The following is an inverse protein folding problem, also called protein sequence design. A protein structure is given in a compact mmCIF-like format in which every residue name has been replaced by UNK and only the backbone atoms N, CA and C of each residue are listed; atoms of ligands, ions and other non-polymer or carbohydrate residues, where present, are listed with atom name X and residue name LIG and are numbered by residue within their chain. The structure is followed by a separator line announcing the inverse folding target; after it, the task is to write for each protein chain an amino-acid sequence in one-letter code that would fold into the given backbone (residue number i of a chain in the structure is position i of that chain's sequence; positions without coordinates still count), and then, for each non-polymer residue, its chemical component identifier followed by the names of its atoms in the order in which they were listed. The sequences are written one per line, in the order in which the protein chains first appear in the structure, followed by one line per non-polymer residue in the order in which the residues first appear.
data_IF_550281611118
#
_entry.id   IF_550281611118
#
_cell.length_a   1.000
_cell.length_b   1.000
_cell.length_c   1.000
_cell.angle_alpha   90.00
_cell.angle_beta   90.00
_cell.angle_gamma   90.00
#
_symmetry.space_group_name_H-M   'P 1'
#
loop_
_entity.id
_entity.type
_entity.pdbx_description
1 polymer ?
#
# COMPACT_ATOMS: atom_id res chain seq x y z
N UNK A 1 19.56 19.12 -39.10
CA UNK A 1 19.34 18.81 -37.64
C UNK A 1 18.30 18.50 -37.40
N UNK A 2 18.32 17.23 -37.11
CA UNK A 2 17.03 16.28 -37.09
C UNK A 2 16.72 15.83 -35.39
N UNK A 3 17.05 16.78 -34.64
CA UNK A 3 17.34 16.66 -33.18
C UNK A 3 16.21 17.96 -32.88
N UNK A 4 15.35 18.09 -31.61
CA UNK A 4 15.23 18.81 -30.84
C UNK A 4 15.06 17.94 -28.98
N UNK A 5 15.36 19.37 -28.29
CA UNK A 5 15.23 18.72 -27.00
C UNK A 5 14.22 19.17 -26.47
N UNK A 6 13.17 18.29 -25.61
CA UNK A 6 11.42 18.60 -24.80
C UNK A 6 12.26 19.58 -24.23
N UNK A 7 11.37 20.69 -24.41
CA UNK A 7 11.51 21.81 -23.11
C UNK A 7 11.18 21.77 -21.99
N UNK A 8 10.09 20.77 -21.55
CA UNK A 8 9.60 20.38 -20.14
C UNK A 8 10.62 19.36 -19.73
N UNK A 9 10.72 18.40 -20.37
CA UNK A 9 11.88 17.25 -19.73
C UNK A 9 13.04 17.24 -20.18
N UNK A 10 13.69 17.74 -20.67
CA UNK A 10 15.04 17.76 -21.40
C UNK A 10 15.54 16.49 -22.43
N UNK A 11 14.55 15.61 -22.45
CA UNK A 11 14.55 14.47 -23.04
C UNK A 11 14.79 14.63 -24.71
N UNK A 12 15.69 14.14 -25.27
CA UNK A 12 16.01 14.19 -26.48
C UNK A 12 14.74 13.28 -27.70
N UNK A 13 14.08 14.19 -28.14
CA UNK A 13 12.81 13.94 -29.37
C UNK A 13 13.57 13.43 -30.40
N UNK A 14 13.28 11.93 -31.00
CA UNK A 14 13.55 11.67 -32.08
C UNK A 14 12.61 12.88 -32.90
N UNK A 15 12.90 13.28 -34.08
CA UNK A 15 12.02 13.87 -35.12
C UNK A 15 11.63 12.71 -35.74
N UNK A 16 10.23 12.29 -35.94
CA UNK A 16 9.12 11.39 -36.86
C UNK A 16 9.87 10.83 -37.60
N UNK A 17 11.09 11.62 -38.10
CA UNK A 17 12.03 10.82 -39.28
C UNK A 17 12.92 10.17 -39.24
N UNK A 18 13.09 8.95 -38.12
CA UNK A 18 13.82 8.04 -38.24
C UNK A 18 13.98 7.23 -39.68
N UNK A 19 14.06 7.96 -40.61
CA UNK A 19 14.41 7.95 -41.66
C UNK A 19 13.79 6.79 -42.47
N UNK A 20 12.08 7.21 -42.09
CA UNK A 20 10.88 6.61 -42.45
C UNK A 20 10.87 6.88 -44.32
N UNK A 21 12.00 7.28 -45.26
CA UNK A 21 11.83 8.05 -46.71
C UNK A 21 11.55 6.57 -47.31
N UNK A 22 10.88 6.70 -48.48
CA UNK A 22 10.03 5.48 -49.18
C UNK A 22 11.23 4.89 -49.72
N UNK A 23 12.34 5.32 -49.82
CA UNK A 23 13.67 4.85 -50.58
C UNK A 23 14.48 4.17 -49.03
N UNK A 24 14.27 4.48 -48.20
CA UNK A 24 15.19 3.35 -47.23
C UNK A 24 14.33 2.80 -46.87
N UNK A 25 12.73 2.26 -46.86
CA UNK A 25 11.87 1.41 -46.36
C UNK A 25 12.50 0.20 -47.28
N UNK A 26 12.14 0.79 -48.88
CA UNK A 26 12.73 -0.27 -49.79
C UNK A 26 13.64 -1.20 -50.00
N UNK A 27 15.16 -0.32 -49.66
CA UNK A 27 16.18 -0.64 -48.98
C UNK A 27 15.85 -2.12 -48.17
N UNK A 28 15.54 -1.66 -47.07
CA UNK A 28 15.20 -2.44 -46.28
C UNK A 28 14.93 -4.08 -46.33
N UNK A 29 13.63 -3.70 -46.86
CA UNK A 29 12.51 -4.74 -47.21
C UNK A 29 13.03 -5.14 -48.43
N UNK A 30 13.79 -5.02 -49.39
CA UNK A 30 14.82 -5.84 -50.71
C UNK A 30 16.12 -6.59 -49.99
N UNK A 31 16.73 -6.01 -48.66
CA UNK A 31 17.88 -6.70 -48.30
C UNK A 31 17.55 -7.54 -47.37
N UNK A 32 16.57 -7.48 -46.74
CA UNK A 32 15.69 -8.09 -45.88
C UNK A 32 14.83 -9.68 -46.52
N UNK A 33 14.47 -9.30 -47.50
CA UNK A 33 13.84 -10.30 -48.54
C UNK A 33 15.22 -11.43 -49.32
N UNK A 34 16.04 -11.05 -49.32
CA UNK A 34 17.68 -11.48 -50.38
C UNK A 34 18.21 -11.46 -49.62
N UNK A 35 18.90 -13.02 -49.71
CA UNK A 35 20.46 -12.97 -48.90
C UNK A 35 21.57 -12.37 -49.62
N UNK A 36 21.33 -11.44 -50.81
CA UNK A 36 22.14 -10.72 -51.68
C UNK A 36 22.88 -10.00 -50.50
N UNK A 37 24.07 -9.69 -50.60
CA UNK A 37 25.12 -8.85 -50.43
C UNK A 37 24.83 -6.94 -49.90
N UNK A 38 24.92 -6.25 -49.51
CA UNK A 38 24.59 -5.09 -49.88
C UNK A 38 25.76 -4.30 -50.16
N UNK A 39 25.45 -3.38 -51.71
CA UNK A 39 26.51 -1.98 -51.80
C UNK A 39 27.50 -1.96 -50.79
N UNK A 40 28.78 -1.44 -50.94
CA UNK A 40 29.46 -0.60 -50.00
C UNK A 40 29.01 0.41 -49.92
N UNK A 41 28.72 1.61 -50.46
CA UNK A 41 28.15 2.27 -49.78
C UNK A 41 26.42 2.08 -49.48
N UNK A 42 25.92 1.52 -49.36
CA UNK A 42 24.44 0.65 -48.45
C UNK A 42 24.88 0.26 -46.95
N UNK A 43 26.05 -0.19 -47.21
CA UNK A 43 27.08 -0.84 -45.65
C UNK A 43 27.26 0.49 -44.45
N UNK A 44 28.17 1.36 -45.50
CA UNK A 44 28.55 2.46 -44.51
C UNK A 44 27.20 2.99 -44.42
N UNK A 45 26.12 3.52 -44.91
CA UNK A 45 24.80 4.36 -44.34
C UNK A 45 24.81 3.29 -43.35
N UNK A 46 23.92 1.61 -43.48
CA UNK A 46 23.36 0.89 -42.43
C UNK A 46 23.98 1.05 -41.33
N UNK A 47 25.53 0.57 -41.09
CA UNK A 47 26.34 1.22 -40.12
C UNK A 47 26.45 2.11 -39.23
N UNK A 48 26.43 3.64 -40.00
CA UNK A 48 25.99 4.75 -39.50
C UNK A 48 24.77 4.98 -38.91
N UNK A 49 23.68 4.44 -39.09
CA UNK A 49 22.69 4.91 -39.00
C UNK A 49 22.45 3.62 -37.83
N UNK A 50 23.25 2.10 -37.53
CA UNK A 50 22.68 1.41 -36.50
C UNK A 50 23.34 2.00 -35.50
N UNK A 51 24.56 2.71 -35.84
CA UNK A 51 25.38 3.05 -34.77
C UNK A 51 25.16 4.40 -33.51
N UNK A 52 23.91 5.22 -34.81
CA UNK A 52 22.85 6.04 -34.61
C UNK A 52 21.61 5.57 -33.32
N UNK A 53 21.18 4.76 -34.19
CA UNK A 53 20.13 4.20 -33.43
C UNK A 53 20.69 3.36 -32.25
N UNK A 54 21.86 2.84 -32.02
CA UNK A 54 22.56 2.52 -30.63
C UNK A 54 22.30 3.26 -29.77
N UNK A 55 22.84 4.72 -29.96
CA UNK A 55 23.58 5.80 -29.67
C UNK A 55 21.70 6.32 -29.00
N UNK A 56 21.17 6.18 -29.53
CA UNK A 56 19.27 6.93 -29.04
C UNK A 56 18.96 5.47 -28.48
N UNK A 57 18.53 4.54 -28.27
CA UNK A 57 18.35 3.14 -27.65
C UNK A 57 19.46 3.96 -25.92
N UNK A 58 20.34 3.52 -25.78
CA UNK A 58 21.31 4.13 -25.00
C UNK A 58 20.64 5.38 -24.17
N UNK A 59 20.32 6.34 -25.50
CA UNK A 59 20.02 7.31 -24.29
C UNK A 59 18.73 7.91 -23.55
N UNK A 60 17.91 6.38 -24.52
CA UNK A 60 16.36 6.63 -23.90
C UNK A 60 16.01 5.37 -22.98
N UNK A 61 17.18 4.49 -22.76
CA UNK A 61 17.47 3.47 -21.62
C UNK A 61 18.12 4.05 -20.49
N UNK A 62 18.94 5.36 -20.26
CA UNK A 62 19.38 6.27 -19.12
C UNK A 62 17.90 7.16 -18.61
N UNK A 63 17.59 7.74 -19.97
CA UNK A 63 16.62 8.19 -19.45
C UNK A 63 15.10 7.79 -18.52
N UNK A 64 14.95 6.58 -19.04
CA UNK A 64 13.68 5.70 -18.59
C UNK A 64 14.23 5.19 -16.89
N UNK A 65 15.77 4.76 -17.00
CA UNK A 65 16.13 4.52 -15.86
C UNK A 65 16.14 5.56 -14.64
N UNK A 66 16.41 6.58 -15.17
CA UNK A 66 16.66 8.03 -14.27
C UNK A 66 15.10 7.95 -14.03
N UNK A 67 14.04 8.31 -14.77
CA UNK A 67 12.70 8.25 -14.05
C UNK A 67 12.10 6.96 -13.42
N UNK A 68 12.24 6.16 -13.46
CA UNK A 68 11.66 4.84 -12.63
C UNK A 68 12.59 5.06 -11.26
N UNK A 69 14.12 5.90 -11.01
CA UNK A 69 14.50 6.30 -9.91
C UNK A 69 13.77 6.88 -9.06
N UNK A 70 13.21 8.14 -10.00
CA UNK A 70 12.81 9.58 -9.37
C UNK A 70 11.30 8.81 -8.74
N UNK A 71 10.67 7.95 -9.60
CA UNK A 71 9.36 7.32 -9.06
C UNK A 71 9.68 6.35 -8.30
N UNK A 72 10.70 5.60 -8.00
CA UNK A 72 10.66 4.55 -6.58
C UNK A 72 11.04 5.78 -5.31
N UNK A 73 11.61 6.83 -5.19
CA UNK A 73 11.88 7.89 -4.31
C UNK A 73 10.53 8.50 -4.39
N UNK A 74 9.39 8.87 -4.84
CA UNK A 74 8.71 9.53 -4.99
C UNK A 74 7.08 8.55 -3.94
N UNK A 75 7.69 7.29 -4.48
CA UNK A 75 6.83 6.27 -3.87
C UNK A 75 6.98 6.23 -2.16
N UNK A 76 8.28 5.54 -2.05
CA UNK A 76 8.91 5.86 -0.47
C UNK A 76 8.71 7.45 0.30
N UNK A 77 8.84 7.81 -0.20
CA UNK A 77 8.29 9.47 0.41
C UNK A 77 6.62 9.72 0.86
N UNK A 78 5.65 8.74 -0.45
CA UNK A 78 4.37 9.01 -0.28
C UNK A 78 3.88 7.89 0.73
N UNK A 79 4.81 7.01 1.03
CA UNK A 79 4.39 5.96 2.02
C UNK A 79 4.72 6.42 3.19
N UNK A 80 5.98 6.87 3.43
CA UNK A 80 6.59 7.51 4.62
C UNK A 80 5.63 8.76 5.26
N UNK A 81 4.81 9.38 4.49
CA UNK A 81 4.10 10.45 4.53
C UNK A 81 2.63 9.93 5.59
N UNK A 82 1.70 8.92 4.59
CA UNK A 82 0.97 8.30 4.81
C UNK A 82 0.92 7.60 6.15
N UNK A 83 1.82 7.02 6.48
CA UNK A 83 2.07 6.30 8.00
C UNK A 83 2.01 7.08 8.89
N UNK A 84 3.10 8.27 8.70
CA UNK A 84 2.45 9.91 9.73
C UNK A 84 1.24 10.15 9.92
N UNK A 85 0.24 9.98 8.53
CA UNK A 85 -0.93 10.51 8.22
C UNK A 85 -1.48 9.48 9.24
N UNK A 86 -1.47 8.44 9.16
CA UNK A 86 -2.40 7.49 10.06
C UNK A 86 -1.91 7.09 11.72
N UNK A 87 -0.75 7.56 12.05
CA UNK A 87 -0.37 7.94 13.11
C UNK A 87 -1.11 9.45 13.68
N UNK A 88 -1.14 10.37 13.00
CA UNK A 88 -1.82 11.40 14.03
C UNK A 88 -3.14 11.02 13.86
N UNK A 89 -3.55 10.40 12.64
CA UNK A 89 -5.39 10.26 13.03
C UNK A 89 -5.54 9.38 13.78
N UNK A 90 -4.81 8.08 14.35
CA UNK A 90 -4.56 7.30 15.34
C UNK A 90 -4.34 8.29 17.41
N UNK A 91 -3.47 9.19 17.40
CA UNK A 91 -3.31 10.13 18.19
C UNK A 91 -4.49 11.49 18.62
N UNK A 92 -5.39 11.98 17.04
CA UNK A 92 -6.09 12.62 17.22
C UNK A 92 -7.70 11.87 17.57
N UNK A 93 -7.38 10.72 17.38
CA UNK A 93 -8.73 9.89 17.59
C UNK A 93 -10.01 10.43 18.71
N UNK A 94 -10.99 11.02 17.92
CA UNK A 94 -11.74 11.49 19.16
C UNK A 94 -12.03 10.97 20.98
N UNK A 95 -12.38 9.13 20.62
CA UNK A 95 -12.10 8.75 21.91
C UNK A 95 -10.88 8.49 22.98
N UNK A 96 -9.78 9.34 22.25
CA UNK A 96 -8.90 9.31 23.01
C UNK A 96 -8.78 10.41 24.15
N UNK A 97 -10.31 11.87 23.65
CA UNK A 97 -10.43 12.60 24.54
C UNK A 97 -11.73 12.84 24.78
N UNK A 98 -12.52 11.63 25.09
CA UNK A 98 -13.86 11.71 25.78
C UNK A 98 -13.28 10.88 27.49
N UNK A 99 -14.25 11.45 28.14
CA UNK A 99 -13.99 11.76 29.57
C UNK A 99 -14.33 9.89 29.95
N UNK A 100 -13.65 9.48 31.06
CA UNK A 100 -13.85 8.49 31.84
C UNK A 100 -15.34 7.71 31.92
N UNK A 101 -15.82 8.84 32.25
CA UNK A 101 -17.46 9.20 33.38
C UNK A 101 -18.45 8.82 31.53
N UNK A 102 -17.98 9.47 30.44
CA UNK A 102 -19.00 9.04 29.11
C UNK A 102 -18.77 7.72 28.62
N UNK A 103 -17.11 7.20 28.92
CA UNK A 103 -16.75 5.62 28.57
C UNK A 103 -17.44 4.79 29.24
N UNK A 104 -17.94 5.16 30.38
CA UNK A 104 -18.68 4.15 31.55
C UNK A 104 -20.02 4.12 31.41
N UNK A 105 -20.38 5.31 31.11
CA UNK A 105 -21.80 5.57 30.68
C UNK A 105 -22.27 4.46 29.16
N UNK A 106 -21.22 4.95 27.94
CA UNK A 106 -21.29 4.08 26.80
C UNK A 106 -21.09 2.68 27.34
N UNK A 107 -20.19 2.24 27.72
CA UNK A 107 -20.11 0.93 28.59
C UNK A 107 -21.39 0.15 28.50
N UNK A 108 -22.32 1.32 29.73
CA UNK A 108 -23.48 0.25 30.39
C UNK A 108 -24.41 -0.11 29.36
N UNK A 109 -23.99 0.78 28.35
CA UNK A 109 -25.37 0.54 27.54
C UNK A 109 -24.91 -0.43 26.44
N UNK A 110 -23.59 -1.24 26.44
CA UNK A 110 -23.04 -2.42 26.12
C UNK A 110 -23.65 -3.94 26.79
N UNK A 111 -24.25 -4.00 27.64
CA UNK A 111 -24.87 -4.93 28.59
C UNK A 111 -25.63 -5.67 28.08
N UNK A 112 -25.73 -7.10 27.02
CA UNK A 112 -26.92 -7.82 26.95
C UNK A 112 -28.11 -7.69 28.00
N UNK A 113 -29.59 -7.57 27.88
CA UNK A 113 -30.49 -7.52 28.49
C UNK A 113 -30.40 -8.61 29.80
N UNK A 114 -31.14 -8.44 30.45
CA UNK A 114 -31.07 -9.46 31.83
C UNK A 114 -31.38 -10.98 31.75
N UNK A 115 -31.96 -11.12 30.57
CA UNK A 115 -32.61 -12.55 30.23
C UNK A 115 -31.20 -13.43 29.19
N UNK A 116 -30.32 -12.62 28.98
CA UNK A 116 -29.37 -13.16 27.76
C UNK A 116 -28.05 -13.68 28.96
N UNK A 117 -28.23 -13.27 29.94
CA UNK A 117 -26.91 -13.98 30.65
C UNK A 117 -25.58 -13.99 29.81
N UNK A 118 -24.25 -13.66 30.90
CA UNK A 118 -22.78 -13.60 30.31
C UNK A 118 -22.43 -14.98 30.09
N UNK A 119 -22.24 -15.74 29.63
CA UNK A 119 -21.43 -17.07 29.20
C UNK A 119 -20.22 -16.79 29.19
N UNK A 120 -19.20 -17.81 30.02
CA UNK A 120 -18.29 -17.74 30.43
C UNK A 120 -17.25 -18.71 29.40
N UNK A 121 -17.80 -18.73 28.11
CA UNK A 121 -17.58 -20.20 27.37
C UNK A 121 -17.36 -19.77 25.90
N UNK A 122 -16.32 -20.00 25.12
CA UNK A 122 -16.61 -20.25 23.42
C UNK A 122 -16.62 -18.53 22.83
N UNK A 123 -17.38 -18.72 21.56
CA UNK A 123 -17.39 -17.48 20.94
C UNK A 123 -17.94 -16.10 21.93
N UNK A 124 -18.47 -15.83 22.87
CA UNK A 124 -19.30 -15.20 23.47
C UNK A 124 -18.07 -14.09 24.32
N UNK A 125 -17.10 -14.99 24.82
CA UNK A 125 -15.83 -13.44 25.28
C UNK A 125 -16.06 -12.13 23.63
N UNK A 126 -16.50 -12.55 22.53
CA UNK A 126 -16.64 -11.17 21.81
C UNK A 126 -17.51 -10.17 22.62
N UNK A 127 -18.52 -10.44 23.27
CA UNK A 127 -19.16 -9.84 23.75
C UNK A 127 -19.16 -8.85 24.46
N UNK A 128 -19.85 -7.90 25.12
CA UNK A 128 -19.70 -6.91 26.66
C UNK A 128 -19.67 -8.27 27.90
N UNK A 129 -19.18 -7.83 28.87
CA UNK A 129 -17.96 -6.96 29.17
C UNK A 129 -16.49 -7.31 28.48
N UNK A 130 -16.32 -8.82 28.42
CA UNK A 130 -14.86 -8.82 27.93
C UNK A 130 -14.52 -8.61 26.73
N UNK A 131 -15.25 -8.13 25.54
CA UNK A 131 -14.60 -7.43 24.11
C UNK A 131 -14.15 -6.12 24.49
N UNK A 132 -14.96 -5.26 25.25
CA UNK A 132 -14.38 -3.91 26.10
C UNK A 132 -12.81 -4.01 26.64
N UNK A 133 -12.47 -4.80 27.12
CA UNK A 133 -11.09 -5.31 27.80
C UNK A 133 -9.91 -5.94 26.62
N UNK A 134 -10.73 -6.03 25.90
CA UNK A 134 -9.51 -6.98 24.50
C UNK A 134 -8.91 -4.91 23.56
N UNK A 135 -10.25 -3.76 23.94
CA UNK A 135 -9.76 -3.07 22.88
C UNK A 135 -8.19 -2.14 23.21
N UNK A 136 -7.89 -1.48 24.62
CA UNK A 136 -7.05 -0.87 24.45
C UNK A 136 -6.80 -1.07 26.56
N UNK A 137 -5.50 -1.08 26.82
CA UNK A 137 -5.47 -0.63 28.32
C UNK A 137 -6.24 0.30 29.23
N UNK A 138 -6.97 1.44 28.18
CA UNK A 138 -7.63 2.58 28.96
C UNK A 138 -9.17 2.08 29.30
N UNK A 139 -9.61 1.00 28.24
CA UNK A 139 -10.86 1.09 28.10
C UNK A 139 -10.86 -0.56 29.27
N UNK A 140 -9.65 -1.46 29.23
CA UNK A 140 -9.87 -2.48 30.01
C UNK A 140 -9.97 -1.97 31.51
N UNK A 141 -9.18 -0.84 32.09
CA UNK A 141 -9.19 -0.04 33.39
C UNK A 141 -10.38 0.56 33.60
N UNK A 142 -10.98 1.43 32.54
CA UNK A 142 -12.36 1.82 32.62
C UNK A 142 -13.13 0.79 33.34
N UNK A 143 -13.45 -0.17 32.11
CA UNK A 143 -14.41 -1.47 32.61
C UNK A 143 -14.09 -2.26 33.39
N UNK A 144 -12.87 -1.89 34.01
CA UNK A 144 -12.50 -2.99 35.44
C UNK A 144 -12.62 -2.16 36.84
N UNK A 145 -13.53 -0.82 36.37
CA UNK A 145 -13.35 -0.06 37.37
C UNK A 145 -15.32 -0.10 37.61
N UNK A 146 -15.99 -0.25 37.19
CA UNK A 146 -17.75 -0.33 36.73
C UNK A 146 -18.09 -1.67 37.39
N UNK A 147 -18.39 -1.55 39.01
CA UNK A 147 -19.15 -3.01 39.04
C UNK A 147 -20.12 -3.71 38.53
N UNK A 148 -21.03 -2.61 38.11
CA UNK A 148 -22.22 -2.97 37.21
C UNK A 148 -21.84 -3.81 35.81
N UNK A 149 -20.86 -3.56 34.88
CA UNK A 149 -20.61 -4.24 33.93
C UNK A 149 -20.31 -5.86 34.66
N UNK A 150 -19.78 -5.91 36.26
CA UNK A 150 -19.62 -7.76 36.19
C UNK A 150 -20.28 -8.14 37.39
N UNK A 151 -21.33 -7.62 37.84
CA UNK A 151 -22.60 -8.17 38.73
C UNK A 151 -23.40 -9.03 37.94
N UNK A 152 -23.00 -9.68 36.67
CA UNK A 152 -23.77 -10.64 35.80
C UNK A 152 -22.86 -11.60 35.59
N UNK A 153 -21.89 -12.88 35.71
CA UNK A 153 -21.34 -13.30 35.47
C UNK A 153 -21.99 -15.33 35.52
N UNK A 154 -22.18 -15.72 34.21
CA UNK A 154 -22.53 -16.97 34.27
C UNK A 154 -21.61 -18.08 33.33
N UNK A 155 -21.08 -18.78 33.96
CA UNK A 155 -19.84 -19.66 34.08
C UNK A 155 -20.50 -21.31 34.14
N UNK A 156 -19.87 -21.54 32.29
CA UNK A 156 -20.88 -22.59 31.40
C UNK A 156 -20.06 -23.51 31.56
N UNK A 157 -19.52 -24.37 32.54
CA UNK A 157 -18.67 -25.45 33.02
C UNK A 157 -18.32 -26.82 31.77
N UNK A 158 -19.47 -26.63 30.77
CA UNK A 158 -19.35 -28.15 29.70
C UNK A 158 -18.45 -27.42 28.43
N UNK A 159 -17.67 -26.62 28.81
CA UNK A 159 -17.30 -26.87 27.05
C UNK A 159 -15.83 -26.63 27.33
N UNK A 160 -15.15 -27.60 26.68
CA UNK A 160 -13.47 -27.78 27.15
C UNK A 160 -12.69 -26.75 26.36
N UNK A 161 -13.49 -26.13 25.07
CA UNK A 161 -12.81 -25.16 24.05
C UNK A 161 -12.75 -23.41 24.73
N UNK A 162 -13.13 -23.98 25.86
CA UNK A 162 -13.14 -21.86 26.74
C UNK A 162 -12.08 -21.62 26.24
N UNK A 163 -11.51 -20.04 25.79
CA UNK A 163 -10.37 -19.38 26.30
C UNK A 163 -10.68 -19.16 27.70
N UNK A 164 -9.33 -19.33 28.08
CA UNK A 164 -8.98 -18.99 29.79
C UNK A 164 -9.35 -17.84 30.22
N UNK A 165 -10.41 -17.13 30.83
CA UNK A 165 -10.68 -16.25 30.66
C UNK A 165 -10.26 -15.19 32.39
N UNK A 166 -9.38 -16.41 33.50
CA UNK A 166 -8.24 -15.74 34.30
C UNK A 166 -7.50 -14.68 34.00
N UNK A 167 -6.87 -14.86 32.63
CA UNK A 167 -5.95 -13.77 32.54
C UNK A 167 -6.41 -12.21 32.69
N UNK A 168 -7.49 -12.22 32.26
CA UNK A 168 -8.52 -11.07 31.98
C UNK A 168 -8.89 -10.37 33.97
N UNK A 169 -8.90 -11.24 34.27
CA UNK A 169 -9.46 -10.88 36.01
C UNK A 169 -8.22 -10.55 37.16
N UNK A 170 -7.08 -11.01 36.36
CA UNK A 170 -5.69 -10.26 37.33
C UNK A 170 -5.43 -8.66 36.88
N UNK A 171 -5.50 -8.17 38.06
CA UNK A 171 -5.43 -7.12 38.43
C UNK A 171 -3.60 -6.27 38.32
N UNK A 172 -2.78 -6.07 37.75
CA UNK A 172 -1.66 -5.67 37.89
C UNK A 172 -0.94 -4.38 38.39
#
# INVERSE_FOLDING_TARGET
MLFSRCSECGSLKSSESFDQTPTSLQLHQKLAETNEPPEDAELAGLRARASTTSTFLSALEEGIAELEDRLKQLHSERAALKALQEEYSTILSPIRRVPPEILAEIFSWTLPRPDEGFALAGKKTRHSPWILGHICSRWRAIALSIHSLWSLIHVDADNPTSMDPLPMLQTQ
#
